data_IF_899389860332
#
_entry.id   IF_899389860332
#
_cell.length_a   1.000
_cell.length_b   1.000
_cell.length_c   1.000
_cell.angle_alpha   90.00
_cell.angle_beta   90.00
_cell.angle_gamma   90.00
#
_symmetry.space_group_name_H-M   'P 1'
#
loop_
_entity.id
_entity.type
_entity.pdbx_description
1 polymer ?
#
# COMPACT_ATOMS: atom_id res chain seq x y z
N UNK A 1 5.84 12.56 6.52
CA UNK A 1 4.49 12.67 7.73
C UNK A 1 4.30 10.58 7.26
N UNK A 2 3.94 9.85 8.15
CA UNK A 2 3.60 8.39 8.45
C UNK A 2 2.58 9.07 7.60
N UNK A 3 2.29 7.55 6.65
CA UNK A 3 1.00 7.32 5.89
C UNK A 3 -0.10 6.92 6.88
N UNK A 4 -0.97 7.60 6.73
CA UNK A 4 -1.76 7.25 8.09
C UNK A 4 -3.27 7.10 6.87
N UNK A 5 -3.63 5.51 7.07
CA UNK A 5 -4.50 4.76 6.30
C UNK A 5 -6.24 5.22 7.17
N UNK A 6 -6.59 5.93 7.37
CA UNK A 6 -7.46 6.05 8.25
C UNK A 6 -9.59 5.39 7.48
N UNK A 7 -10.19 4.54 8.46
CA UNK A 7 -11.18 4.38 7.75
C UNK A 7 -12.75 5.36 7.90
N UNK A 8 -13.76 5.39 7.23
CA UNK A 8 -14.70 6.46 7.81
C UNK A 8 -14.82 6.70 9.09
N UNK A 9 -15.35 5.81 9.96
CA UNK A 9 -15.38 5.67 10.99
C UNK A 9 -14.13 6.38 11.86
N UNK A 10 -13.30 5.72 11.36
CA UNK A 10 -11.69 6.50 12.43
C UNK A 10 -11.50 7.92 12.02
N UNK A 11 -11.50 8.18 10.95
CA UNK A 11 -12.00 10.30 10.72
C UNK A 11 -13.29 10.60 10.82
N UNK A 12 -13.91 10.30 11.23
CA UNK A 12 -14.85 10.53 11.91
C UNK A 12 -14.73 10.80 13.24
N UNK A 13 -14.71 9.66 14.06
CA UNK A 13 -14.43 10.07 15.49
C UNK A 13 -13.24 11.12 15.83
N UNK A 14 -12.12 10.49 15.00
CA UNK A 14 -10.77 11.87 14.99
C UNK A 14 -11.38 13.46 14.99
N UNK A 15 -12.08 13.51 14.26
CA UNK A 15 -12.62 14.72 14.21
C UNK A 15 -13.78 15.59 15.33
N UNK A 16 -14.50 14.57 16.21
CA UNK A 16 -15.61 14.63 16.96
C UNK A 16 -14.40 14.86 17.95
N UNK A 17 -13.47 13.90 17.96
CA UNK A 17 -12.39 14.52 19.38
C UNK A 17 -11.46 15.75 19.56
N UNK A 18 -11.26 16.08 17.80
CA UNK A 18 -10.60 17.21 17.99
C UNK A 18 -11.58 18.53 18.02
N UNK A 19 -13.05 18.35 17.82
CA UNK A 19 -14.19 19.13 18.03
C UNK A 19 -14.10 19.31 19.57
N UNK A 20 -14.44 18.15 20.28
CA UNK A 20 -14.18 18.01 21.72
C UNK A 20 -12.98 18.65 22.53
N UNK A 21 -11.99 18.00 22.04
CA UNK A 21 -10.86 18.90 22.17
C UNK A 21 -10.88 20.61 22.60
N UNK A 22 -11.06 20.81 21.30
CA UNK A 22 -11.13 22.36 21.16
C UNK A 22 -12.36 23.59 21.91
N UNK A 23 -13.39 22.17 22.30
CA UNK A 23 -14.39 22.88 23.05
C UNK A 23 -13.74 22.54 24.64
N UNK A 24 -13.09 21.83 24.98
CA UNK A 24 -12.83 21.59 26.16
C UNK A 24 -11.60 22.18 26.76
N UNK A 25 -11.02 23.30 25.80
CA UNK A 25 -9.77 23.83 25.61
C UNK A 25 -9.10 25.01 27.33
N UNK A 26 -10.18 24.52 27.62
CA UNK A 26 -9.96 25.20 29.40
C UNK A 26 -9.85 24.44 30.62
N UNK A 27 -9.30 23.05 29.82
CA UNK A 27 -9.75 21.88 31.09
C UNK A 27 -8.64 20.48 30.55
N UNK A 28 -8.39 19.71 31.14
CA UNK A 28 -7.80 18.70 31.23
C UNK A 28 -8.14 18.06 29.90
N UNK A 29 -7.22 17.88 29.02
CA UNK A 29 -7.25 17.26 27.68
C UNK A 29 -6.63 15.74 27.01
N UNK A 30 -5.92 15.63 28.34
CA UNK A 30 -5.17 14.10 28.16
C UNK A 30 -5.88 12.92 27.46
N UNK A 31 -7.17 12.66 28.01
CA UNK A 31 -7.78 11.90 27.53
C UNK A 31 -8.36 11.65 25.99
N UNK A 32 -8.26 13.11 25.73
CA UNK A 32 -8.99 13.26 24.08
C UNK A 32 -7.56 13.15 23.01
N UNK A 33 -6.60 13.91 23.86
CA UNK A 33 -5.45 13.22 23.35
C UNK A 33 -4.63 12.38 23.26
N UNK A 34 -4.65 10.45 24.42
CA UNK A 34 -5.06 9.47 24.04
C UNK A 34 -5.69 8.81 23.10
N UNK A 35 -6.99 9.36 22.89
CA UNK A 35 -7.57 8.77 22.00
C UNK A 35 -7.49 9.03 20.94
N UNK A 36 -7.04 10.31 20.35
CA UNK A 36 -6.30 10.72 18.78
C UNK A 36 -5.28 9.50 18.34
N UNK A 37 -3.96 9.95 19.48
CA UNK A 37 -2.92 8.99 19.57
C UNK A 37 -2.84 7.98 18.73
N UNK A 38 -3.99 6.56 19.81
CA UNK A 38 -4.33 5.44 19.49
C UNK A 38 -5.53 5.07 18.25
N UNK A 39 -5.72 6.17 17.65
CA UNK A 39 -6.44 6.20 16.30
C UNK A 39 -5.32 6.67 15.28
N UNK A 40 -4.52 7.38 15.39
CA UNK A 40 -3.51 7.82 14.70
C UNK A 40 -2.23 6.53 14.49
N UNK A 41 -2.07 5.83 15.47
CA UNK A 41 -0.94 4.60 15.62
C UNK A 41 -1.60 3.67 15.04
N UNK A 42 -3.39 3.31 15.08
CA UNK A 42 -4.31 2.13 14.27
C UNK A 42 -3.78 2.67 12.78
N UNK A 43 -3.94 3.95 12.71
CA UNK A 43 -4.47 4.46 11.04
C UNK A 43 -2.71 4.58 10.61
N UNK A 44 -1.09 4.41 10.83
CA UNK A 44 -0.20 4.67 10.87
C UNK A 44 0.12 3.11 10.33
N UNK A 45 -0.08 2.12 11.42
CA UNK A 45 -0.12 0.34 11.29
C UNK A 45 -0.47 0.20 10.24
N UNK A 46 -1.62 0.61 10.20
CA UNK A 46 -2.20 -0.26 8.78
C UNK A 46 -1.89 0.51 7.56
N UNK A 47 -1.84 1.66 7.24
CA UNK A 47 -0.73 2.12 6.37
C UNK A 47 0.48 1.80 6.23
N UNK A 48 1.11 1.31 7.20
CA UNK A 48 2.44 0.64 7.03
C UNK A 48 2.43 -0.68 6.36
N UNK A 49 1.39 -1.43 6.73
CA UNK A 49 1.35 -2.70 6.26
C UNK A 49 0.76 -2.56 4.60
N UNK A 50 -0.28 -1.81 4.21
CA UNK A 50 -0.82 -1.53 3.40
C UNK A 50 0.68 -0.78 2.04
N UNK A 51 1.44 -0.20 2.87
CA UNK A 51 3.28 0.49 2.04
C UNK A 51 4.00 -1.15 2.01
N UNK A 52 4.06 -2.04 3.03
CA UNK A 52 4.83 -3.41 2.51
C UNK A 52 3.96 -4.20 1.79
N UNK A 53 2.90 -4.40 1.51
CA UNK A 53 1.88 -5.66 0.77
C UNK A 53 2.41 -4.56 -0.80
N UNK A 54 2.49 -3.49 -1.11
CA UNK A 54 2.77 -2.65 -2.44
C UNK A 54 4.06 -2.91 -2.75
N UNK A 55 5.54 -3.10 -1.57
CA UNK A 55 6.40 -3.33 -2.19
C UNK A 55 7.09 -4.29 -2.53
N UNK A 56 6.23 -5.70 -1.25
CA UNK A 56 6.18 -7.02 -1.84
C UNK A 56 5.47 -7.04 -3.21
N UNK A 57 4.33 -6.57 -3.67
CA UNK A 57 3.72 -6.39 -5.02
C UNK A 57 4.64 -6.57 -6.21
N UNK A 58 5.64 -4.86 -5.99
CA UNK A 58 6.34 -4.48 -6.80
C UNK A 58 7.18 -5.40 -6.91
N UNK A 59 7.88 -5.92 -6.17
CA UNK A 59 9.07 -6.85 -6.15
C UNK A 59 8.86 -8.24 -6.81
N UNK A 60 7.97 -9.16 -6.30
CA UNK A 60 7.51 -9.89 -6.91
C UNK A 60 7.25 -9.87 -8.78
N UNK A 61 6.13 -8.25 -8.79
CA UNK A 61 6.09 -8.25 -10.47
C UNK A 61 7.47 -8.06 -10.99
N UNK A 62 8.85 -7.72 -10.75
CA UNK A 62 9.82 -7.76 -11.07
C UNK A 62 10.60 -8.92 -11.24
N UNK A 63 10.42 -9.56 -10.22
CA UNK A 63 10.83 -11.39 -10.35
C UNK A 63 10.20 -12.22 -11.37
N UNK A 64 8.73 -11.86 -11.36
CA UNK A 64 7.91 -12.01 -12.60
C UNK A 64 8.48 -11.68 -14.39
N UNK A 65 8.89 -10.77 -14.07
CA UNK A 65 9.47 -10.55 -15.87
C UNK A 65 10.66 -11.26 -16.01
N UNK A 66 11.86 -10.78 -14.94
CA UNK A 66 12.81 -11.65 -14.90
C UNK A 66 12.53 -13.07 -15.03
N UNK A 67 11.92 -13.76 -14.50
CA UNK A 67 11.77 -15.34 -14.57
C UNK A 67 11.49 -15.24 -16.25
N UNK A 68 10.29 -14.64 -16.78
CA UNK A 68 9.71 -14.70 -17.86
C UNK A 68 10.93 -14.43 -18.79
N UNK A 69 11.73 -13.47 -18.74
CA UNK A 69 13.04 -13.11 -19.67
C UNK A 69 13.78 -14.31 -19.78
N UNK A 70 14.29 -15.12 -18.59
CA UNK A 70 14.79 -16.44 -18.73
C UNK A 70 14.42 -17.29 -19.66
N UNK A 71 13.18 -17.73 -19.28
CA UNK A 71 12.11 -18.19 -19.69
C UNK A 71 11.93 -18.52 -21.33
N UNK A 72 12.04 -16.96 -21.81
CA UNK A 72 12.22 -17.15 -23.08
C UNK A 72 13.73 -17.36 -23.88
N UNK A 73 14.51 -16.81 -23.18
CA UNK A 73 15.77 -17.57 -23.50
C UNK A 73 16.44 -18.67 -23.22
N UNK A 74 15.73 -19.49 -22.82
CA UNK A 74 15.85 -21.10 -22.79
C UNK A 74 15.03 -21.83 -23.30
N UNK A 75 13.55 -21.27 -24.07
CA UNK A 75 13.04 -21.77 -24.73
C UNK A 75 13.24 -22.39 -25.96
N UNK A 76 12.54 -23.83 -25.74
CA UNK A 76 12.45 -24.26 -27.70
C UNK A 76 11.80 -23.63 -28.86
N UNK A 77 12.24 -23.12 -29.66
CA UNK A 77 12.04 -22.66 -30.83
C UNK A 77 10.82 -22.45 -31.08
N UNK A 78 9.74 -24.06 -31.08
CA UNK A 78 8.49 -24.08 -31.11
C UNK A 78 7.87 -23.22 -30.24
N UNK A 79 8.17 -23.08 -28.75
CA UNK A 79 7.80 -22.56 -27.29
C UNK A 79 7.93 -21.08 -27.62
N UNK A 80 9.10 -20.68 -28.16
CA UNK A 80 9.22 -19.54 -28.24
C UNK A 80 8.73 -18.68 -27.94
N UNK A 81 7.75 -18.45 -29.21
CA UNK A 81 6.63 -17.39 -29.15
C UNK A 81 5.68 -17.22 -28.12
N UNK A 82 5.19 -18.43 -27.59
CA UNK A 82 4.10 -18.51 -26.17
C UNK A 82 5.31 -17.96 -24.99
N UNK A 83 6.46 -18.01 -24.53
CA UNK A 83 7.16 -17.30 -23.95
C UNK A 83 7.64 -16.21 -23.74
N UNK A 84 7.54 -15.29 -25.22
CA UNK A 84 7.59 -13.78 -25.53
C UNK A 84 6.11 -13.22 -24.81
N UNK A 85 5.01 -14.44 -25.31
CA UNK A 85 3.79 -13.41 -25.12
C UNK A 85 3.57 -13.42 -23.42
N UNK A 86 4.03 -14.29 -22.73
CA UNK A 86 4.32 -14.64 -21.61
C UNK A 86 5.06 -13.02 -20.49
N UNK A 87 6.25 -13.12 -21.15
CA UNK A 87 7.24 -11.89 -20.91
C UNK A 87 6.39 -10.75 -20.81
N UNK A 88 5.47 -10.39 -22.29
CA UNK A 88 4.44 -9.31 -22.08
C UNK A 88 3.79 -8.90 -21.73
N UNK A 89 2.96 -10.33 -20.88
CA UNK A 89 2.08 -10.27 -20.03
C UNK A 89 2.72 -10.06 -18.79
N UNK A 90 4.10 -10.27 -18.13
CA UNK A 90 4.60 -10.15 -16.92
C UNK A 90 5.16 -8.25 -16.68
N UNK A 91 5.51 -7.77 -17.78
CA UNK A 91 5.64 -6.60 -18.69
C UNK A 91 4.65 -5.47 -18.03
N UNK A 92 3.36 -5.97 -18.76
CA UNK A 92 2.43 -5.54 -18.84
C UNK A 92 1.40 -5.06 -17.37
N UNK A 93 1.64 -6.42 -16.14
CA UNK A 93 1.32 -6.48 -15.11
C UNK A 93 2.54 -5.38 -14.56
N UNK A 94 3.55 -5.86 -14.20
CA UNK A 94 4.84 -4.44 -13.66
C UNK A 94 4.15 -3.06 -13.91
N UNK A 95 4.07 -2.50 -15.17
CA UNK A 95 3.87 -1.72 -15.56
C UNK A 95 2.31 -0.69 -14.51
N UNK A 96 1.40 -2.24 -14.91
CA UNK A 96 -0.17 -1.71 -13.80
C UNK A 96 0.33 -1.83 -12.33
N UNK A 97 1.37 -2.73 -11.52
CA UNK A 97 1.50 -2.30 -10.18
C UNK A 97 2.55 -1.05 -10.03
N UNK A 98 3.44 -0.51 -10.82
CA UNK A 98 4.16 0.73 -10.77
C UNK A 98 2.88 2.44 -11.03
N UNK A 99 1.76 1.66 -12.06
CA UNK A 99 1.03 2.83 -12.08
C UNK A 99 -0.19 3.27 -11.10
N UNK A 100 -0.30 1.56 -10.38
CA UNK A 100 -1.16 2.12 -8.78
C UNK A 100 -0.69 2.87 -7.71
N UNK A 101 0.75 2.91 -7.64
CA UNK A 101 1.20 2.94 -6.54
C UNK A 101 1.87 5.07 -6.89
N UNK A 102 1.91 5.65 -8.32
CA UNK A 102 2.03 6.54 -8.55
C UNK A 102 0.67 7.45 -7.66
#
# INVERSE_FOLDING_TARGET
>A
MPEYAYTRTEKAERTRLLIKGARGAYGDTSAVEAAIERIDARAADRGAREARAWAAELDQARNAVATARVAERTADPTERRTAREARKAAETRLRRVERARR
#
